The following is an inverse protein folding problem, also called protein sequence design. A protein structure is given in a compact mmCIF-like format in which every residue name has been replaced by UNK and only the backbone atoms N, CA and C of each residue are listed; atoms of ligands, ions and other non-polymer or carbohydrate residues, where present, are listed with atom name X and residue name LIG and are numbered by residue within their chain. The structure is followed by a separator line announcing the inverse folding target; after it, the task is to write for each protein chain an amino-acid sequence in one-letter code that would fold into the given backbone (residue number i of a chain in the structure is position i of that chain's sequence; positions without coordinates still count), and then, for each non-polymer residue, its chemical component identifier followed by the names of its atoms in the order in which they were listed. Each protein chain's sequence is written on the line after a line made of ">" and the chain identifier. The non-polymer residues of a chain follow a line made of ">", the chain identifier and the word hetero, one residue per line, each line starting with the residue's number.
data_IF_583318739849
#
_entry.id   IF_583318739849
#
_cell.length_a   1.000
_cell.length_b   1.000
_cell.length_c   1.000
_cell.angle_alpha   90.00
_cell.angle_beta   90.00
_cell.angle_gamma   90.00
#
_symmetry.space_group_name_H-M   'P 1'
#
loop_
_entity.id
_entity.type
_entity.pdbx_description
1 polymer ?
#
# COMPACT_ATOMS: atom_id res chain seq x y z
N UNK A 1 15.54 22.16 23.04
CA UNK A 1 16.31 22.00 22.44
C UNK A 1 16.21 20.59 21.62
N UNK A 2 15.30 20.52 21.22
CA UNK A 2 15.16 19.19 20.21
C UNK A 2 15.94 17.30 20.93
N UNK A 3 16.05 17.53 22.08
CA UNK A 3 16.20 15.99 22.47
C UNK A 3 15.21 15.42 22.55
N UNK A 4 14.81 14.16 21.68
CA UNK A 4 13.72 13.10 22.17
C UNK A 4 14.41 11.83 23.25
N UNK A 5 15.20 12.41 23.87
CA UNK A 5 15.95 11.66 25.20
C UNK A 5 16.44 10.35 24.39
N UNK A 6 16.66 9.48 25.25
CA UNK A 6 16.94 8.39 24.95
C UNK A 6 16.11 6.89 25.25
N UNK A 7 16.16 5.87 24.22
CA UNK A 7 15.22 4.48 24.75
C UNK A 7 15.58 3.98 25.54
N UNK A 8 14.81 3.74 26.73
CA UNK A 8 15.15 2.64 27.79
C UNK A 8 15.45 1.65 27.04
N UNK A 9 14.52 0.57 26.32
CA UNK A 9 14.85 -0.73 25.80
C UNK A 9 16.07 -0.67 24.81
N UNK A 10 16.58 0.28 24.20
CA UNK A 10 17.91 -0.05 22.84
C UNK A 10 18.70 0.98 23.34
N UNK A 11 18.83 1.46 24.59
CA UNK A 11 19.79 2.20 25.13
C UNK A 11 20.72 3.18 24.40
N UNK A 12 19.69 4.21 23.44
CA UNK A 12 20.49 4.57 22.46
C UNK A 12 19.42 6.01 22.50
N UNK A 13 19.65 6.77 21.45
CA UNK A 13 19.09 8.17 21.30
C UNK A 13 18.25 7.55 20.52
N UNK A 14 16.78 8.30 20.75
CA UNK A 14 15.34 8.06 20.28
C UNK A 14 15.72 8.48 18.69
N UNK A 15 16.07 9.58 18.66
CA UNK A 15 16.42 10.25 16.90
C UNK A 15 16.65 9.16 16.14
N UNK A 16 18.09 8.37 16.45
CA UNK A 16 18.86 7.67 15.80
C UNK A 16 18.41 6.82 15.33
N UNK A 17 17.61 6.07 16.40
CA UNK A 17 16.02 4.69 16.42
C UNK A 17 15.39 5.13 15.20
N UNK A 18 14.86 6.59 15.37
CA UNK A 18 13.64 6.91 14.27
C UNK A 18 14.69 6.52 12.68
N UNK A 19 15.36 7.44 12.93
CA UNK A 19 16.29 7.55 11.63
C UNK A 19 16.63 6.35 10.92
N UNK A 20 17.37 5.51 11.40
CA UNK A 20 17.06 4.01 10.98
C UNK A 20 16.01 2.71 10.47
N UNK A 21 14.76 3.03 11.41
CA UNK A 21 13.59 2.52 11.32
C UNK A 21 12.74 2.92 10.30
N UNK A 22 13.26 4.57 9.75
CA UNK A 22 11.98 5.18 9.12
C UNK A 22 12.26 4.63 7.78
N UNK A 23 13.17 4.54 7.19
CA UNK A 23 13.25 4.12 5.63
C UNK A 23 12.81 3.02 5.82
N UNK A 24 13.58 1.69 6.53
CA UNK A 24 12.07 0.36 6.31
C UNK A 24 11.02 0.45 5.95
N UNK A 25 10.13 1.25 7.11
CA UNK A 25 8.97 1.29 7.13
C UNK A 25 8.53 2.13 5.44
N UNK A 26 9.04 3.19 5.22
CA UNK A 26 8.66 4.15 4.29
C UNK A 26 8.84 3.44 2.42
N UNK A 27 9.92 2.40 2.80
CA UNK A 27 10.15 1.47 1.56
C UNK A 27 9.01 0.28 1.31
N UNK A 28 8.80 -0.22 2.65
CA UNK A 28 7.49 -1.25 2.56
C UNK A 28 6.25 0.10 2.38
N UNK A 29 6.21 0.78 2.91
CA UNK A 29 4.65 1.75 2.54
C UNK A 29 4.90 1.92 1.00
N UNK A 30 6.06 2.50 0.73
CA UNK A 30 5.81 3.26 -1.23
C UNK A 30 5.58 1.82 -1.92
N UNK A 31 6.22 0.57 -1.60
CA UNK A 31 6.07 -0.84 -2.28
C UNK A 31 4.98 -1.09 -2.13
N UNK A 32 4.35 -0.81 -1.07
CA UNK A 32 2.93 -1.76 -0.90
C UNK A 32 1.92 -0.87 -1.96
N UNK A 33 2.27 0.78 -1.66
CA UNK A 33 1.26 1.69 -2.35
C UNK A 33 1.25 2.04 -3.65
N UNK A 34 2.47 1.29 -4.35
CA UNK A 34 2.92 1.35 -5.79
C UNK A 34 2.22 -0.39 -6.30
N UNK A 35 2.04 -1.36 -5.61
CA UNK A 35 1.45 -2.63 -5.69
C UNK A 35 0.05 -2.27 -5.75
N UNK A 36 -0.31 -1.58 -4.98
CA UNK A 36 -2.09 -1.24 -4.68
C UNK A 36 -2.22 -0.58 -5.94
N UNK A 37 -1.99 0.24 -6.29
CA UNK A 37 -2.47 0.98 -7.42
C UNK A 37 -2.35 -0.02 -8.78
N UNK A 38 -0.96 -0.06 -9.26
CA UNK A 38 -0.89 -1.11 -10.65
C UNK A 38 -2.26 -2.48 -10.37
N UNK A 39 -2.06 -2.99 -8.91
CA UNK A 39 -2.66 -4.70 -8.75
C UNK A 39 -4.53 -3.93 -9.19
N UNK A 40 -5.00 -2.67 -8.30
CA UNK A 40 -6.17 -2.55 -7.80
C UNK A 40 -6.56 -1.39 -9.48
N UNK A 41 -6.06 -0.50 -9.91
CA UNK A 41 -5.94 -0.28 -11.35
C UNK A 41 -5.93 -1.16 -12.32
N UNK A 42 -5.67 -1.95 -12.52
CA UNK A 42 -5.50 -3.15 -13.31
C UNK A 42 -6.72 -4.28 -13.12
N UNK A 43 -6.97 -4.63 -12.10
CA UNK A 43 -7.91 -5.60 -11.46
C UNK A 43 -9.25 -4.65 -11.90
N UNK A 44 -9.33 -3.44 -11.58
CA UNK A 44 -10.87 -2.83 -11.91
C UNK A 44 -11.05 -1.94 -13.76
N UNK A 45 -9.79 -1.97 -14.32
CA UNK A 45 -10.03 -2.20 -15.89
C UNK A 45 -10.32 -3.29 -16.46
N UNK A 46 -9.74 -4.41 -15.64
CA UNK A 46 -10.53 -6.11 -16.11
C UNK A 46 -12.03 -6.14 -16.01
N UNK A 47 -12.28 -5.83 -14.31
CA UNK A 47 -14.02 -6.28 -14.09
C UNK A 47 -14.70 -4.88 -14.90
N UNK A 48 -14.27 -3.98 -14.98
CA UNK A 48 -15.06 -2.61 -15.79
C UNK A 48 -15.50 -3.22 -17.33
N UNK A 49 -14.11 -3.99 -18.16
CA UNK A 49 -14.36 -4.34 -19.60
C UNK A 49 -14.96 -5.78 -19.71
N UNK A 50 -15.00 -5.77 -18.42
CA UNK A 50 -15.78 -7.68 -18.67
C UNK A 50 -17.38 -7.35 -17.70
N UNK A 51 -17.76 -6.51 -17.33
CA UNK A 51 -18.79 -5.90 -16.56
C UNK A 51 -19.90 -6.89 -16.76
N UNK A 52 -20.61 -7.77 -15.78
CA UNK A 52 -21.42 -8.48 -15.32
C UNK A 52 -20.63 -10.06 -16.19
N UNK A 53 -20.14 -10.18 -16.43
CA UNK A 53 -19.22 -11.62 -16.88
C UNK A 53 -18.91 -12.34 -15.65
N UNK A 54 -18.00 -13.45 -15.86
CA UNK A 54 -17.74 -14.62 -14.68
C UNK A 54 -16.62 -13.91 -14.18
N UNK A 55 -16.02 -12.98 -15.16
CA UNK A 55 -14.78 -12.83 -14.28
C UNK A 55 -14.79 -11.42 -13.54
N UNK A 56 -15.53 -10.34 -13.95
CA UNK A 56 -16.29 -9.13 -13.15
C UNK A 56 -16.89 -10.06 -12.10
N UNK A 57 -17.48 -10.82 -12.19
CA UNK A 57 -18.80 -11.55 -10.61
C UNK A 57 -17.49 -12.25 -9.63
N UNK A 58 -16.41 -13.03 -10.11
CA UNK A 58 -15.32 -13.56 -9.12
C UNK A 58 -14.56 -12.40 -8.94
N UNK A 59 -13.75 -11.73 -9.53
CA UNK A 59 -12.85 -10.57 -8.89
C UNK A 59 -13.40 -9.85 -8.05
N UNK A 60 -14.81 -9.07 -8.11
CA UNK A 60 -15.47 -8.43 -7.42
C UNK A 60 -15.91 -9.01 -5.69
N UNK A 61 -16.18 -10.79 -6.47
CA UNK A 61 -16.46 -11.03 -4.63
C UNK A 61 -15.09 -11.46 -4.17
N UNK A 62 -14.09 -11.62 -4.67
CA UNK A 62 -12.14 -11.86 -4.54
C UNK A 62 -12.40 -10.17 -3.34
N UNK A 63 -12.04 -9.40 -4.29
CA UNK A 63 -12.33 -7.79 -3.83
C UNK A 63 -12.92 -7.86 -2.36
N UNK A 64 -14.45 -8.16 -2.41
CA UNK A 64 -15.24 -7.60 -1.06
C UNK A 64 -14.62 -8.38 0.22
N UNK A 65 -14.27 -9.91 -0.43
CA UNK A 65 -13.72 -10.50 0.71
C UNK A 65 -12.07 -10.44 1.34
N UNK A 66 -11.41 -9.94 0.66
CA UNK A 66 -10.56 -9.21 0.78
C UNK A 66 -10.26 -7.67 1.89
N UNK A 67 -11.07 -7.27 1.44
CA UNK A 67 -11.22 -5.77 2.02
C UNK A 67 -12.19 -5.97 3.21
N UNK A 68 -13.05 -7.50 3.71
CA UNK A 68 -13.56 -7.72 4.78
C UNK A 68 -12.80 -7.96 6.16
N UNK A 69 -11.61 -8.83 5.50
CA UNK A 69 -10.66 -9.52 6.64
C UNK A 69 -9.22 -8.51 7.03
N UNK A 70 -9.37 -8.96 8.31
CA UNK A 70 -8.27 -8.36 9.13
C UNK A 70 -6.84 -8.38 8.68
N UNK A 71 -6.30 -7.37 8.04
CA UNK A 71 -4.97 -7.27 7.57
C UNK A 71 -3.91 -8.46 8.55
N UNK A 72 -4.17 -8.34 9.97
CA UNK A 72 -2.97 -9.19 10.21
C UNK A 72 -2.83 -10.49 10.29
N UNK A 73 -4.42 -10.60 10.22
CA UNK A 73 -5.30 -12.21 9.95
C UNK A 73 -4.69 -12.64 8.25
N UNK A 74 -4.71 -12.13 7.46
CA UNK A 74 -4.37 -12.39 6.00
C UNK A 74 -3.08 -12.37 6.25
N UNK A 75 -1.83 -11.64 6.67
CA UNK A 75 -0.41 -11.75 7.20
C UNK A 75 0.09 -12.75 7.30
N UNK A 76 -0.47 -13.07 8.63
CA UNK A 76 -0.15 -14.64 9.35
C UNK A 76 -0.75 -15.85 8.17
N UNK A 77 -1.99 -15.77 7.80
CA UNK A 77 -1.86 -16.48 6.30
C UNK A 77 -1.21 -16.81 5.21
N UNK A 78 -0.91 -15.68 4.99
CA UNK A 78 0.50 -14.99 3.90
C UNK A 78 1.52 -15.66 4.31
N UNK A 79 1.80 -15.78 5.71
CA UNK A 79 3.65 -16.16 5.84
C UNK A 79 3.10 -17.65 6.40
N UNK A 80 2.22 -18.21 6.95
CA UNK A 80 1.90 -19.71 7.02
C UNK A 80 2.15 -20.49 5.23
N UNK A 81 1.68 -19.53 4.58
CA UNK A 81 1.27 -20.48 3.05
C UNK A 81 2.56 -20.23 2.54
N UNK A 82 3.13 -19.04 1.63
CA UNK A 82 4.45 -18.66 1.38
C UNK A 82 6.10 -18.93 2.19
N UNK A 83 6.02 -18.48 3.52
CA UNK A 83 6.87 -18.90 4.20
C UNK A 83 7.60 -20.23 4.49
N UNK A 84 5.82 -20.57 5.12
CA UNK A 84 5.90 -21.88 5.73
C UNK A 84 6.32 -23.18 5.31
N UNK A 85 5.23 -23.35 4.28
CA UNK A 85 4.40 -24.30 3.44
C UNK A 85 5.02 -24.23 2.27
N UNK A 86 5.28 -23.28 1.49
CA UNK A 86 6.29 -23.31 -0.19
C UNK A 86 6.96 -22.95 0.02
N UNK A 87 7.94 -22.46 1.38
CA UNK A 87 9.28 -21.47 1.41
C UNK A 87 9.58 -20.95 0.40
N UNK A 88 8.65 -19.89 -0.01
CA UNK A 88 9.25 -19.26 -1.31
C UNK A 88 10.03 -18.13 -1.03
N UNK A 89 9.76 -17.73 0.82
CA UNK A 89 10.22 -16.18 1.08
C UNK A 89 10.44 -16.59 2.55
N UNK A 90 11.37 -15.67 3.07
CA UNK A 90 12.26 -15.82 4.27
C UNK A 90 11.31 -15.42 5.65
N UNK A 91 11.26 -15.80 6.48
CA UNK A 91 10.40 -16.03 7.38
C UNK A 91 11.11 -14.74 8.39
N UNK A 92 10.46 -13.22 8.08
CA UNK A 92 10.79 -12.22 8.74
C UNK A 92 12.46 -11.26 8.51
N UNK A 93 12.29 -10.13 9.49
CA UNK A 93 13.36 -9.18 8.84
C UNK A 93 13.41 -8.50 7.33
N UNK A 94 14.35 -7.60 7.88
CA UNK A 94 14.54 -7.04 6.11
C UNK A 94 15.86 -7.23 5.55
N UNK A 95 16.57 -8.41 6.09
CA UNK A 95 18.14 -8.75 5.56
C UNK A 95 18.49 -10.11 6.32
N UNK A 96 18.75 -11.39 5.43
CA UNK A 96 19.01 -12.22 5.33
C UNK A 96 20.33 -12.74 6.97
N UNK A 97 19.36 -13.44 7.94
CA UNK A 97 20.55 -13.81 9.36
C UNK A 97 21.63 -14.12 9.02
N UNK A 98 22.45 -13.43 9.74
CA UNK A 98 23.71 -13.71 9.74
C UNK A 98 24.48 -12.69 9.10
N UNK A 99 24.08 -11.98 7.90
CA UNK A 99 24.87 -11.16 6.71
C UNK A 99 24.64 -9.99 7.35
N UNK A 100 26.10 -8.80 7.23
CA UNK A 100 26.20 -7.53 7.37
C UNK A 100 24.63 -6.46 6.50
N UNK A 101 24.69 -5.56 7.18
CA UNK A 101 23.54 -4.63 6.55
C UNK A 101 24.05 -4.17 5.33
N UNK A 102 25.55 -4.17 5.47
CA UNK A 102 26.51 -3.70 4.21
C UNK A 102 26.76 -4.38 3.15
N UNK A 103 26.65 -6.01 3.27
CA UNK A 103 26.71 -7.10 2.64
C UNK A 103 25.50 -7.62 1.80
N UNK A 104 24.28 -6.42 2.17
CA UNK A 104 23.07 -6.98 1.87
C UNK A 104 22.71 -6.89 0.50
N UNK A 105 22.42 -7.37 -0.38
CA UNK A 105 22.12 -7.35 -1.78
C UNK A 105 20.66 -6.42 -1.91
N UNK A 106 20.45 -5.43 -2.97
CA UNK A 106 19.37 -4.59 -3.28
C UNK A 106 18.10 -6.40 -3.86
N UNK A 107 18.81 -7.15 -4.43
CA UNK A 107 17.38 -8.34 -4.64
C UNK A 107 17.24 -9.00 -3.15
N UNK A 108 17.93 -9.32 -1.56
CA UNK A 108 18.05 -10.08 -0.95
C UNK A 108 17.06 -8.87 -0.06
N UNK A 109 17.36 -7.67 -0.43
CA UNK A 109 15.88 -6.67 0.23
C UNK A 109 14.92 -6.55 0.03
N UNK A 110 15.07 -6.63 -1.75
CA UNK A 110 13.69 -7.16 -2.28
C UNK A 110 12.75 -8.24 -1.75
N UNK A 111 13.56 -9.35 -1.43
CA UNK A 111 12.95 -10.49 -1.53
C UNK A 111 12.72 -10.50 0.08
N UNK A 112 12.46 -9.77 1.07
CA UNK A 112 12.48 -10.03 2.42
C UNK A 112 10.70 -9.21 2.40
N UNK A 113 10.90 -7.84 1.01
CA UNK A 113 9.74 -6.85 1.55
C UNK A 113 8.74 -6.90 0.48
N UNK A 114 8.86 -8.18 -0.02
CA UNK A 114 8.14 -8.56 -1.45
C UNK A 114 6.73 -9.05 -0.30
N UNK A 115 6.96 -10.17 0.38
CA UNK A 115 5.28 -10.57 1.39
C UNK A 115 4.97 -9.65 2.14
N UNK A 116 5.76 -8.91 2.73
CA UNK A 116 4.93 -7.89 3.64
C UNK A 116 4.42 -6.54 2.91
N UNK A 117 4.84 -6.07 1.62
CA UNK A 117 4.32 -5.27 1.25
C UNK A 117 2.87 -5.79 0.16
N UNK A 118 3.18 -7.05 0.20
CA UNK A 118 1.91 -7.46 -0.86
C UNK A 118 0.91 -7.50 0.11
N UNK A 119 1.10 -8.31 1.50
CA UNK A 119 0.07 -8.16 2.34
C UNK A 119 -0.27 -6.63 2.57
N UNK A 120 0.52 -5.70 3.29
CA UNK A 120 -0.30 -4.55 3.02
C UNK A 120 -1.18 -3.71 1.62
N UNK A 121 -0.36 -4.26 0.72
CA UNK A 121 -1.27 -3.37 -0.84
C UNK A 121 -2.71 -4.34 -0.64
N UNK A 122 -3.11 -5.50 -0.15
CA UNK A 122 -3.99 -5.91 0.51
C UNK A 122 -5.45 -4.99 0.64
N UNK A 123 -4.96 -4.32 1.64
CA UNK A 123 -5.89 -3.62 1.95
C UNK A 123 -6.54 -2.52 1.20
N UNK A 124 -5.64 -1.61 0.46
CA UNK A 124 -6.58 -0.36 -0.82
C UNK A 124 -6.62 -0.95 -2.09
N UNK A 125 -5.88 -2.34 -2.29
CA UNK A 125 -5.99 -2.50 -4.35
C UNK A 125 -7.35 -2.33 -4.29
N UNK A 126 -8.19 -3.60 -2.90
CA UNK A 126 -9.68 -4.00 -3.34
C UNK A 126 -10.95 -2.11 -3.54
N UNK A 127 -10.20 -1.26 -2.91
CA UNK A 127 -11.07 0.15 -2.95
C UNK A 127 -10.98 0.49 -4.42
N UNK A 128 -9.29 1.12 -4.64
CA UNK A 128 -8.96 1.35 -5.88
C UNK A 128 -9.51 0.42 -7.10
N UNK A 129 -9.75 -0.98 -7.47
CA UNK A 129 -10.09 -1.46 -7.73
C UNK A 129 -11.70 -1.40 -8.71
N UNK A 130 -12.74 -1.16 -7.36
CA UNK A 130 -13.90 -1.16 -7.44
C UNK A 130 -14.06 -0.07 -7.86
N UNK A 131 -14.00 1.13 -7.36
CA UNK A 131 -13.98 2.47 -7.92
C UNK A 131 -13.48 2.61 -9.26
N UNK A 132 -12.53 1.94 -9.70
CA UNK A 132 -11.62 2.17 -11.53
C UNK A 132 -13.34 1.28 -12.00
N UNK A 133 -13.33 0.36 -11.27
CA UNK A 133 -14.23 -0.64 -12.20
C UNK A 133 -15.63 0.55 -12.58
N UNK A 134 -16.18 0.91 -11.48
CA UNK A 134 -17.45 1.58 -11.13
C UNK A 134 -16.95 3.15 -12.72
N UNK A 135 -16.04 3.68 -12.50
CA UNK A 135 -15.64 4.92 -12.85
C UNK A 135 -15.80 4.25 -14.56
N UNK A 136 -14.77 3.19 -14.68
CA UNK A 136 -14.62 2.81 -16.16
C UNK A 136 -16.23 2.45 -17.10
N UNK A 137 -17.20 1.31 -16.11
CA UNK A 137 -18.43 1.29 -16.36
C UNK A 137 -18.95 2.67 -17.39
N UNK A 138 -19.14 4.09 -16.12
CA UNK A 138 -19.85 4.93 -16.33
C UNK A 138 -19.25 5.53 -17.66
N UNK A 139 -18.34 5.69 -18.02
CA UNK A 139 -17.10 5.85 -19.29
C UNK A 139 -17.68 4.92 -20.46
N UNK A 140 -17.72 3.72 -20.11
CA UNK A 140 -18.30 3.22 -21.09
C UNK A 140 -19.41 3.35 -21.81
N UNK A 141 -20.51 3.43 -21.02
CA UNK A 141 -21.91 3.52 -21.20
C UNK A 141 -22.03 5.50 -21.65
N UNK A 142 -20.68 6.23 -21.79
CA UNK A 142 -20.75 7.46 -22.46
C UNK A 142 -21.75 7.45 -23.86
N UNK A 143 -22.63 8.50 -23.83
CA UNK A 143 -22.49 8.92 -25.36
C UNK A 143 -21.67 8.97 -26.37
N UNK A 144 -20.49 9.54 -26.64
CA UNK A 144 -19.66 9.79 -27.04
C UNK A 144 -18.92 8.40 -27.49
N UNK A 145 -18.67 7.19 -25.96
CA UNK A 145 -18.31 5.81 -26.50
C UNK A 145 -19.27 5.19 -27.21
N UNK A 146 -20.40 5.26 -27.20
CA UNK A 146 -21.59 4.93 -27.84
C UNK A 146 -21.21 5.28 -29.53
N UNK A 147 -20.74 6.48 -29.71
CA UNK A 147 -20.47 6.97 -31.29
C UNK A 147 -19.28 6.47 -31.64
N UNK A 148 -17.76 6.30 -31.00
CA UNK A 148 -17.01 5.50 -30.89
C UNK A 148 -16.94 4.12 -31.53
N UNK A 149 -18.13 3.22 -30.71
CA UNK A 149 -18.47 1.93 -31.23
C UNK A 149 -19.15 1.80 -32.46
N UNK A 150 -20.25 2.95 -32.51
CA UNK A 150 -20.87 2.76 -34.21
C UNK A 150 -19.86 3.18 -35.32
N UNK A 151 -18.92 3.86 -34.89
CA UNK A 151 -17.82 3.76 -35.84
C UNK A 151 -17.20 2.47 -36.22
N UNK A 152 -17.31 1.43 -35.52
CA UNK A 152 -16.42 0.37 -35.66
C UNK A 152 -15.37 0.57 -34.19
N UNK A 153 -15.17 0.84 -34.00
CA UNK A 153 -13.95 0.95 -32.92
C UNK A 153 -14.09 0.05 -31.76
N UNK A 154 -13.19 -1.23 -31.66
CA UNK A 154 -13.00 -2.26 -31.37
C UNK A 154 -12.71 -1.69 -29.66
N UNK A 155 -13.10 -2.75 -28.95
CA UNK A 155 -13.23 -2.69 -26.86
C UNK A 155 -12.33 -2.01 -26.24
N UNK A 156 -10.74 -2.78 -27.21
CA UNK A 156 -9.17 -1.95 -26.29
C UNK A 156 -9.06 -0.77 -26.72
N UNK A 157 -9.22 -0.46 -28.21
CA UNK A 157 -9.14 1.00 -28.50
C UNK A 157 -10.38 2.08 -27.81
N UNK A 158 -11.52 1.64 -27.88
CA UNK A 158 -12.08 2.37 -27.06
C UNK A 158 -11.49 2.37 -25.47
N UNK A 159 -11.02 1.58 -24.77
CA UNK A 159 -9.95 1.67 -23.64
C UNK A 159 -9.08 2.91 -23.37
N UNK A 160 -8.17 1.92 -24.17
CA UNK A 160 -6.77 3.00 -24.29
C UNK A 160 -7.23 4.21 -25.03
N UNK A 161 -8.54 4.68 -25.89
CA UNK A 161 -8.54 5.95 -26.40
C UNK A 161 -9.53 6.84 -25.68
N UNK A 162 -10.20 6.27 -25.15
CA UNK A 162 -11.38 7.18 -24.52
C UNK A 162 -11.38 6.73 -22.96
N UNK A 163 -11.31 5.28 -22.58
CA UNK A 163 -11.70 4.83 -21.05
C UNK A 163 -10.16 5.22 -20.37
N UNK A 164 -9.10 5.14 -20.76
CA UNK A 164 -8.07 5.23 -19.59
C UNK A 164 -7.40 6.45 -19.15
N UNK A 165 -7.96 7.20 -20.29
CA UNK A 165 -7.86 9.21 -19.95
C UNK A 165 -8.63 9.56 -18.80
N UNK A 166 -9.83 8.95 -18.83
CA UNK A 166 -10.82 9.19 -18.14
C UNK A 166 -11.44 8.59 -16.42
N UNK A 167 -10.28 7.57 -16.62
CA UNK A 167 -10.45 6.70 -14.96
C UNK A 167 -9.15 6.87 -14.32
N UNK A 168 -8.32 7.04 -15.25
CA UNK A 168 -6.65 7.56 -14.20
C UNK A 168 -6.79 8.46 -13.44
N UNK A 169 -7.13 9.79 -13.52
CA UNK A 169 -7.06 10.93 -12.40
C UNK A 169 -7.80 10.16 -11.54
N UNK A 170 -9.07 9.79 -11.45
CA UNK A 170 -9.82 9.36 -10.04
C UNK A 170 -9.22 8.61 -9.44
N UNK A 171 -8.41 7.70 -9.96
CA UNK A 171 -7.99 6.04 -9.70
C UNK A 171 -6.40 6.71 -8.83
N UNK A 172 -5.60 7.51 -9.30
CA UNK A 172 -4.67 8.08 -8.72
C UNK A 172 -4.98 9.00 -7.60
N UNK A 173 -6.29 9.81 -7.60
CA UNK A 173 -6.78 10.72 -6.39
C UNK A 173 -6.90 9.49 -5.20
N UNK A 174 -7.45 8.65 -5.50
CA UNK A 174 -7.77 7.39 -4.38
C UNK A 174 -6.72 6.74 -3.79
N UNK A 175 -5.47 6.95 -4.84
CA UNK A 175 -4.11 5.90 -4.67
C UNK A 175 -3.35 7.33 -3.47
N UNK A 176 -3.18 8.19 -3.90
CA UNK A 176 -2.92 9.14 -3.15
C UNK A 176 -3.61 9.35 -1.63
N UNK A 177 -5.17 9.14 -1.46
CA UNK A 177 -5.44 8.84 0.06
C UNK A 177 -5.74 7.97 0.39
N UNK A 178 -5.11 6.78 -0.19
CA UNK A 178 -5.01 6.21 0.60
C UNK A 178 -2.98 5.84 1.47
N UNK A 179 -2.35 6.78 0.85
CA UNK A 179 -1.47 6.69 1.88
C UNK A 179 -1.36 6.76 2.92
N UNK A 180 -2.03 7.63 3.73
CA UNK A 180 -2.37 7.82 5.35
C UNK A 180 -2.81 6.51 6.01
N UNK A 181 -3.89 5.73 5.36
CA UNK A 181 -3.98 4.10 5.44
C UNK A 181 -3.06 3.65 5.82
N UNK A 182 -2.45 3.22 4.67
CA UNK A 182 -0.91 2.59 4.23
C UNK A 182 -0.27 2.57 5.67
N UNK A 183 -0.16 4.00 6.18
CA UNK A 183 0.78 3.72 7.41
C UNK A 183 0.17 3.24 8.79
N UNK A 184 -1.29 3.79 8.76
CA UNK A 184 -1.95 2.36 9.85
C UNK A 184 -1.37 1.38 10.03
N UNK A 185 -1.60 0.35 8.73
CA UNK A 185 -1.44 -0.43 8.28
C UNK A 185 -0.13 -1.41 8.52
N UNK A 186 0.70 -0.32 8.22
CA UNK A 186 2.00 -0.66 8.01
C UNK A 186 2.82 -1.27 9.52
N UNK A 187 2.17 -0.49 10.66
CA UNK A 187 2.15 -1.11 12.01
C UNK A 187 2.31 -2.95 11.94
N UNK A 188 0.73 -3.22 11.64
CA UNK A 188 0.46 -4.48 11.62
C UNK A 188 1.14 -5.34 10.86
N UNK A 189 1.47 -5.23 9.49
CA UNK A 189 2.74 -5.88 8.70
C UNK A 189 4.08 -6.32 9.27
N UNK A 190 4.70 -4.78 9.82
CA UNK A 190 5.54 -4.94 10.09
C UNK A 190 6.01 -5.78 11.79
N UNK A 191 4.87 -6.09 12.44
CA UNK A 191 4.86 -7.09 13.73
C UNK A 191 4.45 -8.64 13.03
N UNK A 192 3.38 -8.49 12.04
CA UNK A 192 3.06 -9.86 11.67
C UNK A 192 4.79 -10.19 10.90
N UNK A 193 5.44 -9.73 10.09
CA UNK A 193 6.52 -10.44 9.71
C UNK A 193 8.06 -9.83 9.98
N UNK A 194 7.82 -9.44 11.64
CA UNK A 194 8.69 -9.34 12.26
C UNK A 194 9.66 -8.07 11.12
N UNK A 195 9.45 -7.23 10.73
CA UNK A 195 9.87 -6.21 9.64
C UNK A 195 10.29 -5.01 10.58
N UNK A 196 11.64 -4.88 10.36
CA UNK A 196 12.17 -3.65 11.44
C UNK A 196 12.23 -2.40 11.04
N UNK A 197 10.74 -1.99 11.08
CA UNK A 197 10.16 -0.43 10.65
C UNK A 197 9.80 0.22 12.21
N UNK A 198 9.43 1.56 11.98
CA UNK A 198 8.79 2.41 12.89
C UNK A 198 7.64 1.82 13.92
N UNK A 199 6.84 0.94 13.08
CA UNK A 199 5.46 0.26 13.38
C UNK A 199 6.24 -0.58 14.62
N UNK A 200 7.05 -1.57 14.39
CA UNK A 200 7.32 -2.58 14.70
C UNK A 200 7.96 -1.66 16.52
N UNK A 201 9.01 -0.58 16.18
CA UNK A 201 9.69 -0.14 17.35
C UNK A 201 8.71 0.32 18.23
N UNK A 202 7.15 0.83 17.94
CA UNK A 202 6.12 1.36 18.76
C UNK A 202 5.32 0.63 19.67
N UNK A 203 5.29 -0.75 18.64
CA UNK A 203 4.89 -1.77 19.42
C UNK A 203 5.65 -2.39 20.88
N UNK A 204 7.33 -2.65 19.89
CA UNK A 204 8.18 -2.83 21.15
C UNK A 204 8.28 -1.74 22.80
N UNK A 205 8.16 -0.57 22.12
CA UNK A 205 8.07 0.24 22.99
C UNK A 205 6.97 0.57 23.97
N UNK A 206 6.04 0.14 23.16
CA UNK A 206 4.71 0.10 24.21
C UNK A 206 4.59 -1.40 25.20
N UNK A 207 4.83 -1.87 24.79
CA UNK A 207 5.05 -3.56 25.37
C UNK A 207 6.08 -3.41 26.77
N UNK A 208 7.44 -2.80 26.43
CA UNK A 208 8.24 -2.66 27.31
C UNK A 208 8.55 -1.25 28.31
N UNK A 209 7.39 -0.37 28.11
CA UNK A 209 6.93 0.62 28.66
C UNK A 209 8.23 1.95 28.57
N UNK A 210 8.87 1.87 27.62
CA UNK A 210 9.91 2.51 27.07
C UNK A 210 9.12 4.08 26.20
N UNK A 211 8.70 4.80 27.20
CA UNK A 211 7.73 6.20 27.11
C UNK A 211 8.49 7.11 26.43
N UNK A 212 10.04 7.56 26.40
CA UNK A 212 11.14 8.47 25.05
C UNK A 212 10.63 7.51 23.76
N UNK A 213 10.69 6.25 23.62
CA UNK A 213 10.82 5.57 22.27
C UNK A 213 9.31 6.02 21.77
N UNK A 214 8.43 5.43 22.74
CA UNK A 214 7.16 6.00 21.73
C UNK A 214 6.21 7.37 21.91
N UNK A 215 6.73 8.27 22.71
CA UNK A 215 6.43 9.16 22.59
C UNK A 215 7.07 9.99 21.05
N UNK A 216 8.52 9.65 21.09
CA UNK A 216 9.35 10.49 19.82
C UNK A 216 8.83 9.70 18.68
N UNK A 217 8.61 8.35 18.49
CA UNK A 217 7.67 7.46 17.01
C UNK A 217 6.51 8.32 17.19
N UNK A 218 5.85 8.08 18.18
CA UNK A 218 4.29 8.55 17.63
C UNK A 218 4.21 10.14 17.07
N UNK A 219 4.95 10.92 17.75
CA UNK A 219 5.03 12.39 17.01
C UNK A 219 5.53 12.77 16.05
N UNK A 220 6.96 11.73 15.66
CA UNK A 220 7.31 11.60 14.41
C UNK A 220 6.27 11.01 13.32
N UNK A 221 5.41 10.30 13.60
CA UNK A 221 4.73 9.63 12.79
C UNK A 221 3.71 10.72 12.03
N UNK A 222 2.98 10.95 13.77
CA UNK A 222 2.03 12.17 13.26
C UNK A 222 2.63 13.27 12.33
N UNK A 223 3.53 13.92 12.43
CA UNK A 223 4.26 15.17 11.60
C UNK A 223 4.23 14.24 10.38
N UNK A 224 4.78 13.09 10.15
CA UNK A 224 5.23 12.73 8.98
C UNK A 224 3.53 12.14 8.24
N UNK A 225 2.80 11.88 8.94
CA UNK A 225 1.14 11.44 8.19
C UNK A 225 0.81 12.79 7.81
N UNK A 226 0.43 13.75 8.82
CA UNK A 226 0.38 15.42 8.36
C UNK A 226 1.25 16.11 6.78
N UNK A 227 2.53 15.77 6.71
CA UNK A 227 2.94 16.07 5.99
C UNK A 227 2.65 15.58 4.70
N UNK A 228 2.21 14.22 4.81
CA UNK A 228 1.93 12.98 3.59
C UNK A 228 0.68 13.78 2.69
N UNK A 229 -0.21 14.08 4.02
CA UNK A 229 -1.30 14.82 3.38
C UNK A 229 -1.75 15.48 3.22
N UNK A 230 -0.81 16.59 3.69
CA UNK A 230 -0.75 17.88 2.64
C UNK A 230 -0.19 17.75 1.39
N UNK A 231 1.12 16.95 1.39
CA UNK A 231 1.19 16.63 -0.21
C UNK A 231 0.29 16.07 -0.82
N UNK A 232 -0.10 14.85 -0.69
CA UNK A 232 -1.47 14.41 -1.56
C UNK A 232 -2.62 15.52 -1.75
N UNK A 233 -2.53 15.93 -0.75
CA UNK A 233 -4.24 17.58 -1.08
C UNK A 233 -3.36 18.53 -2.26
N UNK A 234 -2.23 18.56 -2.09
CA UNK A 234 -1.58 19.54 -3.47
C UNK A 234 -1.62 18.84 -4.75
N UNK A 235 -1.03 17.59 -4.50
CA UNK A 235 -1.05 17.04 -5.98
C UNK A 235 -2.64 16.78 -6.44
N UNK A 236 -3.30 16.53 -5.78
CA UNK A 236 -4.83 16.10 -5.90
C UNK A 236 -5.08 17.79 -6.50
N UNK A 237 -5.13 18.92 -6.21
CA UNK A 237 -5.57 20.46 -6.73
C UNK A 237 -4.43 20.87 -7.81
N UNK A 238 -3.43 20.01 -7.81
CA UNK A 238 -3.03 20.30 -9.24
C UNK A 238 -3.27 18.92 -10.39
N UNK A 239 -3.57 18.04 -10.01
CA UNK A 239 -4.58 16.69 -11.00
C UNK A 239 -5.40 17.14 -11.21
N UNK A 240 -6.53 17.86 -10.54
CA UNK A 240 -8.53 17.57 -10.91
C UNK A 240 -8.24 18.92 -10.87
N UNK A 241 -8.47 19.67 -11.84
CA UNK A 241 -8.64 21.19 -12.08
C UNK A 241 -10.19 21.89 -11.50
N UNK A 242 -10.98 20.79 -11.55
CA UNK A 242 -12.37 21.22 -10.96
C UNK A 242 -13.07 21.00 -10.05
N UNK A 243 -12.06 21.33 -8.68
CA UNK A 243 -12.02 21.68 -7.20
C UNK A 243 -11.20 22.65 -7.24
N UNK A 244 -10.97 23.94 -8.07
CA UNK A 244 -10.30 25.08 -7.86
C UNK A 244 -11.89 25.86 -8.27
#
# INVERSE_FOLDING_TARGET
>A
HGNLGESALYRRPVATIIGERFWNSLALMFCAWLLSGVIGFGLGCVMGMYQDKWADKILKKCCYILSSVPVFWLGLVLLLVFCVWLKWFPIGFSTPIGVRSEDVTFGQRMHHLILPAFTLSLMSFSNIALHTRQKLIDVLSSEYVLFARARGEGKWTVLCRHGLRNILFPALTLQFASFAELFGGSVMAENVFSYPGLGSAVSAAGLNGDVPLLLGITLFSALFVCVGNMIANLLYGVIDPQVR
#
